data_IF_225409206901
#
_entry.id   IF_225409206901
#
_cell.length_a   1.000
_cell.length_b   1.000
_cell.length_c   1.000
_cell.angle_alpha   90.00
_cell.angle_beta   90.00
_cell.angle_gamma   90.00
#
_symmetry.space_group_name_H-M   'P 1'
#
loop_
_entity.id
_entity.type
_entity.pdbx_description
1 polymer ?
#
# COMPACT_ATOMS: atom_id res chain seq x y z
N UNK A 1 -0.07 -8.74 2.13
CA UNK A 1 0.70 -8.24 3.91
C UNK A 1 -0.35 -8.61 5.01
N UNK A 2 -0.02 -9.27 5.91
CA UNK A 2 -0.79 -10.19 6.68
C UNK A 2 -0.56 -9.39 7.85
N UNK A 3 -1.65 -8.84 8.76
CA UNK A 3 -1.34 -7.60 9.91
C UNK A 3 -2.57 -8.01 10.98
N UNK A 4 -1.66 -8.63 11.61
CA UNK A 4 -2.93 -8.99 13.65
C UNK A 4 -2.20 -8.07 14.16
N UNK A 5 -3.27 -7.95 15.42
CA UNK A 5 -2.53 -7.27 17.02
C UNK A 5 -2.87 -8.31 17.78
N UNK A 6 -2.32 -8.47 18.75
CA UNK A 6 -2.55 -9.10 20.14
C UNK A 6 -2.38 -8.14 21.35
N UNK A 7 -3.61 -7.55 20.96
CA UNK A 7 -3.18 -6.20 22.20
C UNK A 7 -4.68 -6.37 22.63
N UNK A 8 -5.03 -6.18 24.32
CA UNK A 8 -6.37 -6.83 24.61
C UNK A 8 -7.46 -5.73 24.17
N UNK A 9 -6.93 -4.50 24.47
CA UNK A 9 -7.57 -3.20 24.32
C UNK A 9 -8.14 -3.17 22.91
N UNK A 10 -8.97 -2.49 22.66
CA UNK A 10 -9.80 -1.95 21.57
C UNK A 10 -8.56 -0.84 20.57
N UNK A 11 -8.48 -1.21 19.47
CA UNK A 11 -7.32 -0.52 18.34
C UNK A 11 -7.79 -0.61 17.31
N UNK A 12 -7.33 0.34 16.51
CA UNK A 12 -7.30 0.12 15.40
C UNK A 12 -6.25 -0.04 14.04
N UNK A 13 -6.42 -0.62 13.20
CA UNK A 13 -4.74 -0.54 12.50
C UNK A 13 -5.04 0.35 11.44
N UNK A 14 -3.73 0.89 10.78
CA UNK A 14 -3.58 1.70 9.64
C UNK A 14 -2.77 0.46 8.93
N UNK A 15 -2.71 0.04 7.58
CA UNK A 15 -1.70 -0.64 6.41
C UNK A 15 -1.67 0.57 5.63
N UNK A 16 -0.30 0.88 5.15
CA UNK A 16 0.23 1.13 4.39
C UNK A 16 1.14 0.36 3.47
N UNK A 17 0.91 0.53 2.08
CA UNK A 17 1.71 0.15 1.07
C UNK A 17 3.02 1.29 0.81
N UNK A 18 4.23 0.69 0.51
CA UNK A 18 4.79 1.96 -0.35
C UNK A 18 6.07 1.13 -0.90
N UNK A 19 6.22 1.94 -2.24
CA UNK A 19 7.43 1.72 -3.18
C UNK A 19 8.66 2.39 -2.71
N UNK A 20 9.63 1.92 -2.68
CA UNK A 20 10.81 2.79 -3.00
C UNK A 20 11.40 2.02 -4.91
N UNK A 21 11.33 3.39 -5.07
CA UNK A 21 11.75 2.98 -6.51
C UNK A 21 13.48 3.14 -6.60
N UNK A 22 13.94 2.80 -7.79
CA UNK A 22 15.02 2.63 -8.36
C UNK A 22 16.04 4.28 -8.14
N UNK A 23 15.23 5.27 -8.26
CA UNK A 23 15.79 6.48 -8.83
C UNK A 23 15.17 7.41 -7.37
N UNK A 24 14.15 6.65 -6.42
CA UNK A 24 13.61 7.13 -5.48
C UNK A 24 14.67 7.44 -4.47
N UNK A 25 14.80 8.77 -3.81
CA UNK A 25 15.87 9.18 -2.51
C UNK A 25 15.30 8.43 -1.20
N UNK A 26 13.89 8.45 -0.81
CA UNK A 26 13.12 7.67 -0.06
C UNK A 26 12.00 6.68 -0.49
N UNK A 27 11.86 6.15 0.50
CA UNK A 27 10.21 5.59 -0.05
C UNK A 27 8.95 6.67 0.24
N UNK A 28 7.96 5.84 -0.52
CA UNK A 28 6.90 6.99 -1.43
C UNK A 28 5.60 5.82 -1.17
N UNK A 29 4.47 6.77 -0.03
CA UNK A 29 3.28 5.72 -0.14
C UNK A 29 2.78 5.48 -1.50
N UNK A 30 2.27 4.52 -1.28
CA UNK A 30 1.36 4.33 -2.60
C UNK A 30 0.02 4.47 -2.20
N UNK A 31 -0.71 3.86 -1.40
CA UNK A 31 -2.18 3.83 -1.06
C UNK A 31 -2.02 3.30 0.59
N UNK A 32 -2.68 3.88 1.30
CA UNK A 32 -3.01 3.62 3.04
C UNK A 32 -4.45 3.65 3.38
N UNK A 33 -4.83 2.65 4.25
CA UNK A 33 -6.05 2.73 4.91
C UNK A 33 -5.72 2.89 6.49
N UNK A 34 -6.20 3.99 6.84
CA UNK A 34 -5.89 4.77 7.98
C UNK A 34 -6.97 4.24 9.34
N UNK A 35 -6.79 4.72 10.42
CA UNK A 35 -7.22 4.01 11.46
C UNK A 35 -8.52 4.34 11.43
N UNK A 36 -9.00 5.49 10.71
CA UNK A 36 -10.45 5.63 10.61
C UNK A 36 -11.00 4.81 9.62
N UNK A 37 -10.40 4.04 8.95
CA UNK A 37 -10.95 3.05 7.79
C UNK A 37 -11.19 3.85 6.59
N UNK A 38 -10.49 5.02 6.15
CA UNK A 38 -10.70 6.07 5.13
C UNK A 38 -9.46 5.50 4.19
N UNK A 39 -9.38 5.35 3.08
CA UNK A 39 -8.43 5.42 1.98
C UNK A 39 -7.70 6.52 1.68
N UNK A 40 -6.67 6.62 1.37
CA UNK A 40 -5.93 7.58 1.46
C UNK A 40 -4.28 7.52 0.51
N UNK A 41 -4.12 8.20 -0.64
CA UNK A 41 -3.22 7.77 -1.88
C UNK A 41 -1.85 8.31 -1.40
N UNK A 42 -0.94 8.25 -1.87
CA UNK A 42 0.42 8.54 -1.86
C UNK A 42 0.52 9.48 -2.86
N UNK A 43 1.19 10.80 -3.36
CA UNK A 43 1.85 11.26 -4.31
C UNK A 43 2.03 10.50 -5.51
N UNK A 44 1.48 10.60 -6.97
CA UNK A 44 1.79 10.18 -7.96
C UNK A 44 0.73 9.02 -8.09
N UNK A 45 0.22 8.68 -7.48
CA UNK A 45 -1.07 7.57 -7.56
C UNK A 45 -2.34 7.99 -7.44
N UNK A 46 -2.65 8.93 -7.38
CA UNK A 46 -3.86 9.81 -7.12
C UNK A 46 -4.84 9.41 -8.77
N UNK A 47 -4.14 9.67 -9.46
CA UNK A 47 -5.17 9.63 -10.82
C UNK A 47 -5.27 7.75 -10.95
N UNK A 48 -4.51 7.04 -11.16
CA UNK A 48 -4.28 5.45 -11.38
C UNK A 48 -5.32 4.77 -9.81
N UNK A 49 -5.30 5.68 -8.82
CA UNK A 49 -6.39 5.30 -7.72
C UNK A 49 -7.87 5.60 -8.24
N UNK A 50 -8.36 6.67 -9.03
CA UNK A 50 -9.19 7.38 -9.46
C UNK A 50 -10.03 6.02 -10.21
N UNK A 51 -9.24 5.89 -11.46
CA UNK A 51 -9.31 5.07 -12.68
C UNK A 51 -9.34 3.22 -12.25
N UNK A 52 -9.15 3.36 -10.71
CA UNK A 52 -9.37 2.03 -10.59
C UNK A 52 -8.09 0.91 -10.83
N UNK A 53 -7.25 1.91 -11.07
CA UNK A 53 -5.82 0.93 -11.20
C UNK A 53 -4.72 0.78 -10.70
N UNK A 54 -5.39 1.18 -9.09
CA UNK A 54 -4.96 1.50 -7.76
C UNK A 54 -6.07 0.65 -6.59
N UNK A 55 -5.35 -0.22 -5.98
CA UNK A 55 -6.66 -0.31 -4.70
C UNK A 55 -6.06 -1.30 -3.73
N UNK A 56 -6.53 -1.01 -2.60
CA UNK A 56 -6.42 -2.11 -1.54
C UNK A 56 -7.79 -2.75 -0.93
N UNK A 57 -7.38 -3.95 -0.96
CA UNK A 57 -8.62 -4.91 0.07
C UNK A 57 -7.89 -5.37 0.94
N UNK A 58 -9.36 -5.31 2.13
CA UNK A 58 -9.06 -6.38 3.00
C UNK A 58 -9.66 -7.63 2.85
N UNK A 59 -9.47 -8.81 2.43
CA UNK A 59 -9.54 -10.05 1.58
C UNK A 59 -9.80 -11.11 2.89
N UNK A 60 -9.22 -10.93 4.05
CA UNK A 60 -9.76 -11.93 5.31
C UNK A 60 -9.47 -11.09 6.56
N UNK A 61 -9.62 -11.71 7.45
CA UNK A 61 -9.47 -11.02 8.42
C UNK A 61 -8.13 -10.15 9.08
N UNK A 62 -7.10 -10.78 8.45
CA UNK A 62 -5.74 -9.85 8.63
C UNK A 62 -5.00 -9.47 7.51
N UNK A 63 -5.76 -10.43 6.07
CA UNK A 63 -4.98 -10.04 5.15
C UNK A 63 -5.11 -8.99 3.93
N UNK A 64 -4.35 -8.16 3.55
CA UNK A 64 -4.59 -6.50 3.32
C UNK A 64 -3.31 -6.87 1.87
N UNK A 65 -4.37 -6.75 0.76
CA UNK A 65 -3.81 -6.69 -0.49
C UNK A 65 -3.69 -5.64 -1.03
N UNK A 66 -2.68 -5.41 -1.92
CA UNK A 66 -2.57 -4.28 -3.04
C UNK A 66 -2.77 -4.71 -3.89
N UNK A 67 -3.59 -3.64 -5.20
CA UNK A 67 -3.58 -4.41 -6.53
C UNK A 67 -3.22 -3.41 -7.56
N UNK A 68 -2.81 -3.54 -8.49
CA UNK A 68 -2.30 -2.28 -9.81
C UNK A 68 -2.09 -3.50 -10.79
N UNK A 69 -3.52 -3.40 -11.55
CA UNK A 69 -3.41 -4.24 -13.13
C UNK A 69 -2.81 -4.22 -13.89
N UNK A 70 -2.36 -2.53 -13.89
CA UNK A 70 -1.85 -1.81 -14.89
C UNK A 70 -0.97 -1.32 -14.53
N UNK A 71 0.32 -2.06 -14.17
CA UNK A 71 2.09 -1.72 -13.96
C UNK A 71 2.34 -0.67 -15.13
N UNK A 72 3.48 0.00 -14.50
CA UNK A 72 4.11 1.26 -15.38
C UNK A 72 5.84 1.02 -14.98
N UNK A 73 7.02 1.31 -15.70
CA UNK A 73 7.62 1.27 -15.98
C UNK A 73 8.44 1.77 -14.55
N UNK A 74 7.84 2.84 -13.74
CA UNK A 74 8.08 3.87 -12.58
C UNK A 74 7.40 3.37 -11.64
N UNK A 75 6.08 1.71 -11.79
CA UNK A 75 6.52 0.83 -10.40
C UNK A 75 7.53 0.13 -10.03
N UNK A 76 8.42 0.09 -10.69
CA UNK A 76 9.82 -0.95 -10.55
C UNK A 76 10.59 -0.68 -8.96
N UNK A 77 10.91 -1.39 -8.53
CA UNK A 77 11.23 -1.01 -7.31
C UNK A 77 11.29 -2.27 -6.30
N UNK A 78 11.33 -1.83 -5.00
CA UNK A 78 11.20 -2.43 -3.84
C UNK A 78 9.83 -2.32 -3.09
N UNK A 79 8.92 -3.33 -3.22
CA UNK A 79 7.74 -2.76 -2.45
C UNK A 79 7.67 -3.47 -0.64
N UNK A 80 6.95 -2.95 -0.52
CA UNK A 80 6.77 -3.26 1.62
C UNK A 80 5.41 -2.74 2.03
N UNK A 81 4.96 -3.29 3.17
CA UNK A 81 3.78 -3.10 3.86
C UNK A 81 3.88 -2.56 4.98
N UNK A 82 3.78 -1.61 5.42
CA UNK A 82 3.62 -0.71 7.20
C UNK A 82 2.52 -1.05 7.99
N UNK A 83 2.25 -1.28 8.85
CA UNK A 83 1.07 -1.54 10.07
C UNK A 83 1.93 -0.90 10.97
N UNK A 84 0.34 -0.03 11.66
CA UNK A 84 0.84 0.76 12.67
C UNK A 84 -0.86 0.69 13.30
N UNK A 85 -0.63 0.30 14.37
CA UNK A 85 -1.17 0.04 15.69
C UNK A 85 -1.95 1.21 16.88
N UNK A 86 -2.72 1.89 16.58
CA UNK A 86 -3.57 3.15 17.10
C UNK A 86 -4.52 2.63 18.34
N UNK A 87 -4.37 3.31 19.28
CA UNK A 87 -5.61 3.35 20.36
C UNK A 87 -6.08 4.53 20.45
N UNK A 88 -7.51 5.21 20.43
CA UNK A 88 -8.21 6.08 20.94
C UNK A 88 -8.15 6.32 22.47
N UNK A 89 -7.79 6.99 23.14
CA UNK A 89 -8.02 7.86 24.41
C UNK A 89 -9.34 8.17 24.44
N UNK A 90 -9.68 8.10 25.66
CA UNK A 90 -11.31 9.00 26.23
C UNK A 90 -11.33 10.34 25.85
N UNK A 91 -10.13 10.73 25.32
CA UNK A 91 -10.27 12.63 25.09
C UNK A 91 -10.64 12.45 23.17
N UNK A 92 -10.29 11.42 22.61
CA UNK A 92 -10.60 11.04 21.22
C UNK A 92 -9.19 11.14 21.02
N UNK A 93 -8.27 11.66 21.46
CA UNK A 93 -6.93 11.77 20.80
C UNK A 93 -6.61 10.16 20.41
N UNK A 94 -5.50 10.19 19.56
CA UNK A 94 -4.77 9.09 18.95
C UNK A 94 -3.72 8.66 18.70
N UNK A 95 -2.96 7.67 20.14
CA UNK A 95 -1.86 7.06 20.31
C UNK A 95 -1.59 6.07 19.69
N UNK A 96 -0.04 6.41 18.74
CA UNK A 96 0.12 5.09 18.11
C UNK A 96 0.94 4.20 18.98
N UNK A 97 1.13 3.12 18.73
CA UNK A 97 1.06 2.00 20.27
C UNK A 97 2.16 0.82 19.40
N UNK A 98 2.35 0.39 18.78
CA UNK A 98 2.99 -0.05 17.75
C UNK A 98 3.12 -0.03 16.44
N UNK A 99 4.13 -0.23 15.58
CA UNK A 99 4.57 -0.22 14.47
C UNK A 99 5.32 -1.46 13.42
N UNK A 100 5.09 -2.08 12.69
CA UNK A 100 6.01 -3.14 12.07
C UNK A 100 5.90 -2.72 10.69
N UNK A 101 7.11 -3.04 9.68
CA UNK A 101 6.93 -2.77 8.03
C UNK A 101 7.13 -4.43 7.82
N UNK A 102 7.09 -4.96 7.01
CA UNK A 102 7.35 -6.34 6.23
C UNK A 102 8.47 -6.05 5.59
N UNK A 103 9.23 -7.09 5.07
CA UNK A 103 10.61 -7.24 4.57
C UNK A 103 10.08 -6.68 3.33
N UNK A 104 11.07 -5.77 2.38
CA UNK A 104 10.66 -5.57 1.17
C UNK A 104 11.05 -6.68 0.10
N UNK A 105 10.13 -6.50 -0.97
CA UNK A 105 10.49 -7.62 -1.90
C UNK A 105 10.36 -6.47 -3.25
N UNK A 106 11.34 -7.29 -4.13
CA UNK A 106 11.79 -6.18 -5.24
C UNK A 106 10.90 -6.57 -6.37
N UNK A 107 10.08 -5.82 -7.64
CA UNK A 107 9.72 -6.40 -8.24
C UNK A 107 10.35 -5.39 -9.40
N UNK A 108 10.49 -6.01 -10.39
CA UNK A 108 11.17 -6.20 -11.99
C UNK A 108 9.86 -5.88 -13.03
N UNK A 109 9.76 -4.82 -13.45
CA UNK A 109 8.52 -4.52 -14.62
C UNK A 109 9.34 -5.05 -15.99
N UNK A 110 8.59 -5.64 -16.94
CA UNK A 110 9.13 -5.50 -18.31
C UNK A 110 8.31 -5.20 -18.95
N UNK A 111 8.69 -4.86 -20.16
CA UNK A 111 7.75 -4.68 -21.49
C UNK A 111 7.76 -5.79 -21.96
N UNK A 112 6.62 -6.42 -22.64
CA UNK A 112 6.15 -7.21 -23.16
C UNK A 112 6.43 -6.31 -24.56
N UNK A 113 7.12 -7.00 -25.64
CA UNK A 113 7.02 -6.17 -26.90
C UNK A 113 5.97 -5.76 -27.59
N UNK A 114 6.30 -4.54 -28.33
CA UNK A 114 5.38 -3.72 -29.43
C UNK A 114 4.80 -5.50 -30.54
N UNK A 115 3.06 -4.86 -30.00
CA UNK A 115 2.60 -5.92 -31.12
C UNK A 115 2.14 -4.80 -32.06
N UNK A 116 2.92 -5.23 -33.22
CA UNK A 116 3.33 -4.83 -34.49
C UNK A 116 1.62 -5.21 -35.07
N UNK A 117 0.25 -4.27 -34.83
CA UNK A 117 -0.43 -4.81 -36.11
C UNK A 117 0.10 -4.37 -37.33
N UNK A 118 0.13 -5.16 -38.20
CA UNK A 118 0.23 -5.28 -39.52
C UNK A 118 -0.90 -4.94 -40.15
N UNK A 119 -1.67 -3.71 -40.16
CA UNK A 119 -2.41 -3.72 -41.53
C UNK A 119 -2.02 -4.28 -42.58
N UNK A 120 -2.61 -4.99 -43.14
CA UNK A 120 -2.45 -5.62 -44.63
C UNK A 120 -3.45 -4.99 -45.49
#
# INVERSE_FOLDING_TARGET
>A
CQVSSQTFQHTHLSVTWFLHGEEDKTPRPIITLDKDLTVKTGAGFEDRYHEGLISMDKVEETTYRLKMPQVQQSDQGKFYCEAIEWIQDPDRSWTQIAHKTTRAFSVEIKRIGEIYILEF
#
